data_IF_535697619568
#
_entry.id   IF_535697619568
#
_cell.length_a   1.000
_cell.length_b   1.000
_cell.length_c   1.000
_cell.angle_alpha   90.00
_cell.angle_beta   90.00
_cell.angle_gamma   90.00
#
_symmetry.space_group_name_H-M   'P 1'
#
loop_
_entity.id
_entity.type
_entity.pdbx_description
1 polymer ?
#
# COMPACT_ATOMS: atom_id res chain seq x y z
N UNK A 1 -5.85 13.59 4.14
CA UNK A 1 -5.19 13.55 2.78
C UNK A 1 -6.05 14.50 2.33
N UNK A 2 -4.94 15.05 1.26
CA UNK A 2 -5.33 16.29 -0.12
C UNK A 2 -6.45 15.38 -0.81
N UNK A 3 -7.42 15.77 -1.52
CA UNK A 3 -8.71 15.32 -2.01
C UNK A 3 -7.93 14.95 -3.63
N UNK A 4 -7.23 16.19 -3.82
CA UNK A 4 -6.25 15.69 -5.32
C UNK A 4 -5.71 14.29 -5.15
N UNK A 5 -5.31 14.27 -4.19
CA UNK A 5 -3.55 13.04 -4.11
C UNK A 5 -4.74 11.84 -4.04
N UNK A 6 -5.73 11.65 -2.90
CA UNK A 6 -6.92 10.93 -2.82
C UNK A 6 -7.49 10.39 -4.64
N UNK A 7 -7.89 11.32 -4.73
CA UNK A 7 -8.35 10.94 -5.84
C UNK A 7 -7.48 10.25 -7.50
N UNK A 8 -6.06 11.07 -7.26
CA UNK A 8 -5.38 10.59 -8.37
C UNK A 8 -4.76 9.09 -7.86
N UNK A 9 -4.89 8.45 -6.71
CA UNK A 9 -4.76 7.22 -6.25
C UNK A 9 -5.89 6.30 -6.18
N UNK A 10 -7.10 6.97 -6.24
CA UNK A 10 -8.38 6.47 -6.43
C UNK A 10 -9.12 5.84 -7.92
N UNK A 11 -8.36 5.83 -8.65
CA UNK A 11 -8.53 5.37 -10.36
C UNK A 11 -8.87 4.54 -10.43
N UNK A 12 -9.53 4.10 -11.08
CA UNK A 12 -9.67 2.88 -12.04
C UNK A 12 -8.87 2.18 -12.89
N UNK A 13 -7.69 2.94 -13.11
CA UNK A 13 -6.60 2.76 -13.98
C UNK A 13 -5.14 2.97 -13.14
N UNK A 14 -3.85 2.35 -13.04
CA UNK A 14 -2.48 3.12 -12.55
C UNK A 14 -2.19 3.29 -13.11
N UNK A 15 -2.55 5.00 -13.24
CA UNK A 15 -1.90 6.07 -13.97
C UNK A 15 -0.83 7.06 -12.63
N UNK A 16 0.50 6.12 -13.00
CA UNK A 16 1.00 6.65 -12.52
C UNK A 16 1.73 8.17 -12.85
N UNK A 17 1.79 8.67 -13.92
CA UNK A 17 1.75 10.18 -14.62
C UNK A 17 1.00 10.67 -13.86
N UNK A 18 -0.30 10.90 -14.07
CA UNK A 18 -1.16 11.21 -13.28
C UNK A 18 -1.07 11.71 -12.36
N UNK A 19 -0.46 10.44 -11.23
CA UNK A 19 -0.29 10.61 -9.84
C UNK A 19 0.82 11.80 -9.96
N UNK A 20 1.86 11.11 -10.07
CA UNK A 20 3.45 12.14 -10.40
C UNK A 20 3.00 13.71 -10.42
N UNK A 21 2.02 14.00 -11.74
CA UNK A 21 1.71 16.00 -11.79
C UNK A 21 0.60 16.20 -10.86
N UNK A 22 0.25 15.43 -9.98
CA UNK A 22 -0.76 15.62 -8.77
C UNK A 22 0.04 16.47 -7.31
N UNK A 23 1.67 15.03 -7.18
CA UNK A 23 1.73 15.04 -6.12
C UNK A 23 3.17 16.49 -6.52
N UNK A 24 3.66 16.83 -7.36
CA UNK A 24 4.27 17.70 -7.87
C UNK A 24 3.52 19.01 -7.56
N UNK A 25 2.20 19.17 -7.90
CA UNK A 25 1.20 20.27 -7.71
C UNK A 25 1.37 20.30 -6.32
N UNK A 26 1.08 19.49 -5.65
CA UNK A 26 0.67 19.54 -4.29
C UNK A 26 2.11 20.09 -3.35
N UNK A 27 2.84 19.42 -3.69
CA UNK A 27 4.24 19.76 -3.21
C UNK A 27 4.80 21.09 -3.26
N UNK A 28 4.39 21.91 -4.73
CA UNK A 28 4.64 23.09 -5.04
C UNK A 28 3.85 24.18 -4.21
N UNK A 29 2.41 23.51 -4.41
CA UNK A 29 1.32 24.72 -4.32
C UNK A 29 1.13 24.52 -2.53
N UNK A 30 1.33 23.66 -2.16
CA UNK A 30 1.66 23.60 -0.43
C UNK A 30 2.62 23.76 0.23
N UNK A 31 3.80 23.39 -0.75
CA UNK A 31 5.00 23.05 0.63
C UNK A 31 5.20 22.05 0.99
N UNK A 32 4.61 21.02 0.86
CA UNK A 32 5.29 19.93 1.68
C UNK A 32 5.76 19.28 1.03
N UNK A 33 6.79 18.83 1.82
CA UNK A 33 7.84 17.72 1.35
C UNK A 33 6.85 16.13 1.17
N UNK A 34 8.06 15.34 0.06
CA UNK A 34 7.26 14.39 0.06
C UNK A 34 6.79 12.97 0.79
N UNK A 35 7.81 13.07 1.96
CA UNK A 35 7.78 11.99 3.42
C UNK A 35 6.11 12.99 4.29
N UNK A 36 6.13 14.10 4.06
CA UNK A 36 4.93 14.17 4.69
C UNK A 36 3.48 14.24 3.56
N UNK A 37 3.66 14.24 2.50
CA UNK A 37 2.74 14.06 1.31
C UNK A 37 2.23 12.01 1.50
N UNK A 38 3.47 11.37 1.62
CA UNK A 38 3.47 9.84 1.84
C UNK A 38 2.67 9.70 3.10
N UNK A 39 2.82 10.40 4.30
CA UNK A 39 2.28 10.40 5.09
C UNK A 39 0.93 10.54 5.53
N UNK A 40 0.14 11.34 4.63
CA UNK A 40 -1.15 11.67 4.73
C UNK A 40 -2.08 10.80 4.76
N UNK A 41 -3.24 10.73 5.70
CA UNK A 41 -4.26 10.03 5.98
C UNK A 41 -5.22 10.41 5.84
N UNK A 42 -6.23 9.45 5.54
CA UNK A 42 -7.82 9.51 5.14
C UNK A 42 -8.42 9.93 6.46
N UNK A 43 -9.77 10.05 6.47
CA UNK A 43 -10.75 10.73 7.65
C UNK A 43 -10.66 8.74 8.22
N UNK A 44 -10.58 8.18 7.47
CA UNK A 44 -10.62 6.34 7.96
C UNK A 44 -9.14 6.00 8.09
N UNK A 45 -8.24 6.47 8.33
CA UNK A 45 -6.95 6.51 8.91
C UNK A 45 -6.23 6.07 7.42
N UNK A 46 -7.11 5.88 6.39
CA UNK A 46 -6.07 4.86 5.28
C UNK A 46 -4.88 5.46 4.48
N UNK A 47 -3.74 5.51 4.74
CA UNK A 47 -2.14 5.83 3.79
C UNK A 47 -2.46 5.69 2.66
N UNK A 48 -1.93 6.89 1.71
CA UNK A 48 -2.04 6.56 0.63
C UNK A 48 -1.62 4.92 -0.50
N UNK A 49 -1.18 4.22 0.25
CA UNK A 49 -0.45 2.85 0.14
C UNK A 49 -2.13 1.88 0.04
N UNK A 50 -2.78 2.10 1.28
CA UNK A 50 -4.46 1.68 1.28
C UNK A 50 -5.00 1.60 0.54
N UNK A 51 -5.31 2.71 -0.44
CA UNK A 51 -5.76 2.94 -1.13
C UNK A 51 -5.38 2.43 -2.52
N UNK A 52 -4.16 2.67 -2.64
CA UNK A 52 -3.50 2.71 -3.99
C UNK A 52 -3.77 0.32 -4.01
N UNK A 53 -3.39 0.15 -2.73
CA UNK A 53 -3.59 -1.64 -2.64
C UNK A 53 -4.85 -1.99 -2.88
N UNK A 54 -6.16 -1.09 -2.47
CA UNK A 54 -7.36 -1.43 -2.83
C UNK A 54 -8.00 -1.18 -4.09
N UNK A 55 -7.26 -0.65 -4.92
CA UNK A 55 -7.57 0.17 -6.73
C UNK A 55 -6.67 -0.63 -7.68
N UNK A 56 -5.39 -1.89 -7.18
CA UNK A 56 -4.50 -2.34 -7.91
C UNK A 56 -3.81 -1.58 -8.38
N UNK A 57 -3.24 -0.47 -8.07
CA UNK A 57 -2.44 0.78 -8.59
C UNK A 57 -1.06 0.41 -8.05
N UNK A 58 0.05 -0.50 -8.93
CA UNK A 58 0.73 -1.37 -9.06
C UNK A 58 2.04 -0.12 -8.87
N UNK A 59 1.85 0.85 -9.75
CA UNK A 59 2.93 1.42 -10.00
C UNK A 59 3.14 2.57 -8.84
N UNK A 60 1.90 2.97 -8.74
CA UNK A 60 1.86 4.01 -7.46
C UNK A 60 2.55 3.48 -6.32
N UNK A 61 2.26 2.44 -5.93
CA UNK A 61 2.48 1.40 -5.01
C UNK A 61 3.96 1.46 -5.00
N UNK A 62 4.61 1.09 -6.01
CA UNK A 62 6.25 0.88 -5.91
C UNK A 62 6.92 2.21 -6.24
N UNK A 63 6.39 3.31 -6.18
CA UNK A 63 6.47 4.83 -6.25
C UNK A 63 6.49 4.98 -4.19
N UNK A 64 5.32 4.74 -3.77
CA UNK A 64 4.99 5.38 -2.41
C UNK A 64 6.62 4.54 -1.39
N UNK A 65 6.54 2.76 -1.64
CA UNK A 65 6.96 2.24 -0.77
C UNK A 65 8.74 2.49 -0.48
N UNK A 66 9.28 2.88 -1.52
CA UNK A 66 10.79 2.80 -1.33
C UNK A 66 11.05 4.29 -0.88
N UNK A 67 10.25 5.17 -0.88
CA UNK A 67 10.64 6.64 -0.29
C UNK A 67 9.73 6.25 1.15
N UNK A 68 8.82 5.42 1.24
CA UNK A 68 7.92 5.60 2.57
C UNK A 68 7.75 4.43 3.54
N UNK A 69 8.90 3.74 3.74
CA UNK A 69 8.44 1.99 4.16
C UNK A 69 8.03 1.90 5.09
N UNK A 70 7.43 2.62 5.99
CA UNK A 70 6.97 2.70 7.11
C UNK A 70 5.56 2.67 7.07
N UNK A 71 4.95 3.40 5.82
CA UNK A 71 3.69 3.47 5.48
C UNK A 71 2.40 1.58 5.18
N UNK A 72 4.11 0.51 5.36
CA UNK A 72 3.53 -0.72 4.79
C UNK A 72 2.81 -1.55 5.67
N UNK A 73 3.08 -1.01 6.79
CA UNK A 73 2.45 -1.89 8.43
C UNK A 73 1.94 -0.46 9.03
N UNK A 74 1.63 0.69 8.91
CA UNK A 74 0.18 1.60 9.15
C UNK A 74 -1.06 0.84 9.17
N UNK A 75 -1.92 1.10 10.42
CA UNK A 75 -3.28 0.59 10.20
C UNK A 75 -3.81 1.36 10.35
N UNK A 76 -5.13 1.71 9.37
CA UNK A 76 -6.19 2.36 9.09
C UNK A 76 -6.94 2.18 10.65
N UNK A 77 -8.50 2.69 10.46
CA UNK A 77 -9.19 2.68 11.71
C UNK A 77 -10.03 1.25 11.90
N UNK A 78 -9.51 0.44 11.11
CA UNK A 78 -10.12 -1.16 10.97
C UNK A 78 -9.15 -1.55 11.98
N UNK A 79 -7.43 -1.25 12.22
CA UNK A 79 -6.90 -2.08 12.04
C UNK A 79 -6.61 -2.72 11.32
N UNK A 80 -6.51 -2.45 9.68
CA UNK A 80 -5.95 -3.32 8.64
C UNK A 80 -4.95 -2.27 8.51
N UNK A 81 -4.11 -3.19 7.65
CA UNK A 81 -2.77 -2.79 6.93
C UNK A 81 -3.35 -2.58 5.00
N UNK A 82 -2.26 -2.07 4.51
CA UNK A 82 -2.75 -1.99 3.03
C UNK A 82 -2.93 -3.75 2.81
N UNK A 83 -2.19 -4.21 2.72
CA UNK A 83 -2.80 -6.15 2.21
C UNK A 83 -3.64 -6.33 2.65
N UNK A 84 -4.44 -6.03 4.01
CA UNK A 84 -6.27 -6.45 4.22
C UNK A 84 -6.82 -5.85 2.91
N UNK A 85 -6.50 -4.66 2.90
CA UNK A 85 -7.26 -3.69 1.79
C UNK A 85 -7.42 -4.07 0.30
N UNK A 86 -6.21 -5.14 0.14
CA UNK A 86 -6.14 -5.47 -1.41
C UNK A 86 -7.10 -6.63 -1.65
N UNK A 87 -7.82 -6.51 -2.76
CA UNK A 87 -8.14 -7.31 -3.55
C UNK A 87 -8.07 -8.78 -3.88
N UNK A 88 -8.97 -9.70 -3.30
CA UNK A 88 -8.39 -11.19 -2.65
C UNK A 88 -8.60 -12.10 -3.86
N UNK A 89 -9.11 -11.84 -5.24
CA UNK A 89 -9.30 -12.85 -5.75
C UNK A 89 -8.96 -12.21 -7.40
N UNK A 90 -8.86 -10.87 -7.74
CA UNK A 90 -8.24 -10.31 -9.21
C UNK A 90 -7.13 -9.63 -8.89
N UNK A 91 -6.11 -9.32 -8.15
CA UNK A 91 -5.42 -8.94 -8.33
C UNK A 91 -3.98 -9.52 -7.48
N UNK A 92 -3.75 -10.53 -7.89
CA UNK A 92 -2.29 -11.49 -7.33
C UNK A 92 -1.39 -10.98 -6.97
N UNK A 93 -1.03 -9.73 -8.40
CA UNK A 93 0.44 -8.53 -8.62
C UNK A 93 0.52 -7.56 -7.32
N UNK A 94 -0.68 -7.23 -6.75
CA UNK A 94 -0.75 -6.20 -5.70
C UNK A 94 -0.17 -6.95 -4.29
N UNK A 95 -0.79 -8.39 -4.10
CA UNK A 95 0.00 -9.05 -3.15
C UNK A 95 1.15 -9.07 -2.74
N UNK A 96 1.15 -10.03 -3.78
CA UNK A 96 2.94 -10.16 -4.30
C UNK A 96 3.85 -9.14 -3.93
N UNK A 97 3.44 -7.96 -4.95
CA UNK A 97 4.58 -6.46 -4.56
C UNK A 97 4.12 -5.97 -2.92
N UNK A 98 3.31 -6.24 -2.65
CA UNK A 98 3.25 -5.64 -0.80
C UNK A 98 3.76 -6.85 0.08
N UNK A 99 4.45 -8.11 -0.25
CA UNK A 99 4.59 -9.43 0.14
C UNK A 99 6.22 -9.20 0.06
N UNK A 100 6.54 -8.69 -1.42
CA UNK A 100 8.18 -8.82 -1.71
C UNK A 100 8.16 -7.48 -1.21
N UNK A 101 8.14 -6.03 -0.95
CA UNK A 101 8.32 -4.71 -0.32
C UNK A 101 8.68 -5.30 1.28
N UNK A 102 7.40 -6.45 1.99
CA UNK A 102 7.82 -6.38 3.37
C UNK A 102 8.92 -7.44 3.27
N UNK A 103 9.24 -8.35 2.37
CA UNK A 103 10.06 -9.41 2.88
C UNK A 103 11.31 -8.71 2.44
N UNK A 104 11.68 -7.53 1.63
CA UNK A 104 12.92 -6.48 2.00
C UNK A 104 12.90 -5.67 2.68
N UNK A 105 12.12 -5.43 3.76
CA UNK A 105 12.17 -4.75 4.85
C UNK A 105 12.46 -5.50 5.97
N UNK A 106 13.89 -5.26 6.28
CA UNK A 106 14.68 -5.84 7.58
C UNK A 106 13.93 -5.75 8.75
N UNK A 107 12.63 -5.10 9.08
CA UNK A 107 12.25 -4.15 10.52
C UNK A 107 10.71 -4.73 10.49
N UNK A 108 10.44 -5.44 9.23
CA UNK A 108 8.76 -5.35 9.62
C UNK A 108 8.00 -6.43 10.19
N UNK A 109 7.73 -5.92 11.42
CA UNK A 109 6.57 -7.37 12.36
C UNK A 109 6.02 -8.08 11.77
N UNK A 110 6.39 -9.83 11.28
CA UNK A 110 5.30 -10.68 10.64
C UNK A 110 4.37 -11.39 11.55
N UNK A 111 3.94 -10.59 11.91
CA UNK A 111 2.60 -10.91 13.22
C UNK A 111 1.53 -10.46 12.54
N UNK A 112 1.44 -9.59 11.83
CA UNK A 112 0.15 -9.05 10.63
C UNK A 112 0.07 -10.34 9.70
N UNK A 113 1.66 -10.18 9.37
CA UNK A 113 1.07 -11.53 7.85
C UNK A 113 0.62 -12.68 8.25
N UNK A 114 1.02 -13.38 9.51
CA UNK A 114 0.34 -14.78 10.44
C UNK A 114 -0.56 -14.51 10.88
N UNK A 115 -1.40 -13.62 10.91
CA UNK A 115 -2.94 -13.39 11.24
C UNK A 115 -3.80 -13.52 9.67
N UNK A 116 -3.06 -12.54 8.68
CA UNK A 116 -3.51 -12.37 7.70
C UNK A 116 -3.61 -13.78 6.92
N UNK A 117 -2.86 -14.96 6.52
CA UNK A 117 -2.31 -15.91 6.28
C UNK A 117 -2.76 -16.77 6.78
N UNK A 118 -3.25 -16.83 8.20
CA UNK A 118 -4.03 -17.93 9.10
C UNK A 118 -5.56 -18.14 8.23
N UNK A 119 -6.02 -16.87 8.09
CA UNK A 119 -7.30 -16.55 7.32
C UNK A 119 -7.55 -16.88 5.99
N UNK A 120 -6.48 -16.67 5.12
CA UNK A 120 -5.79 -16.94 3.85
C UNK A 120 -5.26 -18.14 3.29
N UNK A 121 -5.17 -19.00 3.76
CA UNK A 121 -4.56 -20.54 4.08
C UNK A 121 -4.41 -20.62 2.27
N UNK A 122 -5.34 -20.71 2.02
CA UNK A 122 -5.69 -21.35 0.50
C UNK A 122 -4.47 -20.96 -0.91
N UNK A 123 -4.30 -19.26 -0.35
CA UNK A 123 -3.61 -18.52 -1.49
C UNK A 123 -2.46 -18.72 -1.28
N UNK A 124 -1.53 -19.23 0.11
CA UNK A 124 -0.10 -18.80 -0.09
C UNK A 124 0.82 -20.38 -1.01
N UNK A 125 -0.26 -21.44 -1.45
CA UNK A 125 0.00 -22.65 -1.74
C UNK A 125 0.39 -22.41 -3.00
N UNK A 126 -0.93 -21.86 -3.99
CA UNK A 126 -0.40 -20.87 -5.43
C UNK A 126 0.72 -19.89 -5.21
N UNK A 127 0.92 -18.99 -4.25
CA UNK A 127 1.74 -18.05 -4.61
C UNK A 127 3.13 -18.71 -4.58
N UNK A 128 3.66 -19.19 -3.98
CA UNK A 128 5.25 -20.18 -3.83
C UNK A 128 6.00 -19.41 -3.01
N UNK A 129 5.22 -18.87 -1.86
CA UNK A 129 6.01 -17.67 -0.69
C UNK A 129 6.52 -19.12 0.14
N UNK A 130 7.95 -18.48 0.57
CA UNK A 130 8.34 -19.43 1.64
C UNK A 130 7.49 -19.95 2.27
N UNK A 131 7.32 -20.65 2.76
CA UNK A 131 6.61 -20.93 4.26
C UNK A 131 7.57 -20.54 5.60
N UNK A 132 7.02 -19.26 5.92
CA UNK A 132 7.62 -18.80 7.37
C UNK A 132 7.12 -20.04 8.24
N UNK A 133 8.52 -20.45 8.30
CA UNK A 133 8.29 -21.31 9.84
C UNK A 133 8.28 -20.68 11.37
N UNK A 134 7.49 -20.93 11.92
CA UNK A 134 7.10 -20.11 13.48
C UNK A 134 8.73 -20.07 13.82
#
# INVERSE_FOLDING_TARGET
MDVELHKAVATHEDDVDGFISVLERVSTEKGYSLSDIFRQVSPSWNTLLHVAANHDNLGIMQLIVPYCPSVIIEQNSNSDIALHVAPGFGHQFVVQTLLSFWFQGDRVDRRAILEWTREVTEITDDLKLPRVRN
#
